data_IF_487707031910
#
_entry.id   IF_487707031910
#
_cell.length_a   1.000
_cell.length_b   1.000
_cell.length_c   1.000
_cell.angle_alpha   90.00
_cell.angle_beta   90.00
_cell.angle_gamma   90.00
#
_symmetry.space_group_name_H-M   'P 1'
#
loop_
_entity.id
_entity.type
_entity.pdbx_description
1 polymer ?
#
# COMPACT_ATOMS: atom_id res chain seq x y z
N UNK A 1 36.75 -20.38 65.20
CA UNK A 1 36.12 -21.02 63.98
C UNK A 1 35.24 -20.48 63.03
N UNK A 2 36.03 -20.41 61.89
CA UNK A 2 35.95 -19.42 60.50
C UNK A 2 34.40 -19.91 59.97
N UNK A 3 33.77 -19.34 59.78
CA UNK A 3 32.69 -19.80 59.28
C UNK A 3 32.75 -18.83 57.68
N UNK A 4 33.53 -19.28 56.69
CA UNK A 4 33.75 -18.92 55.32
C UNK A 4 32.42 -18.98 54.27
N UNK A 5 32.09 -17.79 54.19
CA UNK A 5 30.31 -17.56 52.96
C UNK A 5 31.17 -17.08 51.82
N UNK A 6 30.68 -18.43 51.34
CA UNK A 6 31.01 -18.87 49.65
C UNK A 6 29.65 -17.47 48.88
N UNK A 7 30.72 -16.56 48.46
CA UNK A 7 29.98 -15.38 47.74
C UNK A 7 29.80 -16.01 46.15
N UNK A 8 28.38 -16.65 45.83
CA UNK A 8 28.19 -17.44 44.84
C UNK A 8 27.81 -15.61 43.80
N UNK A 9 28.56 -15.90 42.79
CA UNK A 9 28.63 -14.60 41.46
C UNK A 9 27.35 -14.92 41.55
N UNK A 10 26.37 -13.78 41.66
CA UNK A 10 25.58 -13.43 40.57
C UNK A 10 25.61 -12.52 39.23
N UNK A 11 25.98 -14.02 38.32
CA UNK A 11 26.11 -13.15 36.58
C UNK A 11 25.05 -12.76 36.63
N UNK A 12 25.84 -11.49 36.09
CA UNK A 12 24.68 -10.62 35.45
C UNK A 12 24.16 -10.73 34.59
N UNK A 13 22.76 -11.25 34.61
CA UNK A 13 21.73 -10.94 33.39
C UNK A 13 21.61 -10.09 33.07
N UNK A 14 22.28 -10.57 31.35
CA UNK A 14 22.55 -9.71 30.54
C UNK A 14 21.43 -9.18 29.75
N UNK A 15 21.40 -8.04 29.44
CA UNK A 15 19.99 -7.38 29.09
C UNK A 15 19.40 -7.90 27.52
N UNK A 16 18.15 -7.91 27.35
CA UNK A 16 18.02 -8.24 25.62
C UNK A 16 18.75 -7.51 24.93
N UNK A 17 19.15 -6.03 25.41
CA UNK A 17 20.00 -5.25 24.66
C UNK A 17 21.20 -5.57 24.02
N UNK A 18 21.92 -6.39 25.05
CA UNK A 18 23.39 -6.74 25.06
C UNK A 18 23.18 -7.65 23.99
N UNK A 19 22.39 -9.00 23.55
CA UNK A 19 23.04 -9.72 22.76
C UNK A 19 22.65 -9.43 21.01
N UNK A 20 21.80 -8.80 21.06
CA UNK A 20 21.42 -8.52 19.23
C UNK A 20 22.47 -7.23 19.47
N UNK A 21 23.19 -6.38 20.40
CA UNK A 21 24.16 -5.43 19.95
C UNK A 21 25.44 -6.21 20.02
N UNK A 22 25.40 -7.13 20.45
CA UNK A 22 27.20 -7.68 20.67
C UNK A 22 27.31 -8.41 19.62
N UNK A 23 26.30 -9.09 18.59
CA UNK A 23 26.58 -9.63 17.55
C UNK A 23 26.25 -8.90 16.34
N UNK A 24 25.71 -7.52 16.09
CA UNK A 24 25.58 -7.08 15.21
C UNK A 24 25.71 -5.41 15.76
N UNK A 25 26.72 -4.51 15.19
CA UNK A 25 27.02 -3.40 15.18
C UNK A 25 25.77 -1.70 14.78
N UNK A 26 26.16 -1.24 15.49
CA UNK A 26 24.94 0.00 15.48
C UNK A 26 25.03 0.36 13.36
N UNK A 27 26.15 0.39 13.24
CA UNK A 27 26.46 0.31 11.85
C UNK A 27 25.94 -0.64 10.88
N UNK A 28 25.88 -1.88 11.52
CA UNK A 28 25.24 -2.76 10.09
C UNK A 28 23.32 -2.36 10.37
N UNK A 29 23.23 -2.38 11.88
CA UNK A 29 21.55 -2.51 11.96
C UNK A 29 21.11 -0.94 10.93
N UNK A 30 21.88 0.07 11.05
CA UNK A 30 21.50 1.52 9.86
C UNK A 30 21.36 0.52 8.44
N UNK A 31 22.85 0.02 8.23
CA UNK A 31 22.56 -0.51 7.04
C UNK A 31 21.56 -1.27 6.83
N UNK A 32 21.14 -1.93 7.16
CA UNK A 32 19.59 -2.70 7.57
C UNK A 32 18.55 -1.73 7.07
N UNK A 33 17.95 -1.21 8.06
CA UNK A 33 17.19 -0.41 7.61
C UNK A 33 17.19 0.76 6.32
N UNK A 34 18.45 1.39 5.93
CA UNK A 34 18.58 2.01 4.75
C UNK A 34 18.69 1.07 3.70
N UNK A 35 19.08 -0.18 3.56
CA UNK A 35 18.73 -1.11 2.09
C UNK A 35 16.96 -1.20 2.06
N UNK A 36 16.94 -2.01 3.46
CA UNK A 36 15.03 -2.19 3.74
C UNK A 36 14.26 -0.98 3.08
N UNK A 37 14.42 0.06 3.65
CA UNK A 37 13.68 1.80 3.32
C UNK A 37 14.09 1.45 1.62
N UNK A 38 15.29 1.49 1.26
CA UNK A 38 15.70 1.59 -0.88
C UNK A 38 14.51 0.44 -1.37
N UNK A 39 14.53 -0.31 -0.75
CA UNK A 39 13.47 -1.66 -1.66
C UNK A 39 11.94 -0.84 -1.20
N UNK A 40 11.56 -0.53 -0.13
CA UNK A 40 10.27 0.09 -0.16
C UNK A 40 10.25 1.18 -1.20
N UNK A 41 11.24 2.04 -0.93
CA UNK A 41 11.17 2.88 -2.43
C UNK A 41 10.85 2.48 -3.78
N UNK A 42 11.50 1.26 -4.22
CA UNK A 42 11.38 1.11 -5.22
C UNK A 42 9.89 0.23 -5.63
N UNK A 43 9.60 -0.11 -4.56
CA UNK A 43 8.39 -0.66 -4.57
C UNK A 43 7.08 -0.12 -4.70
N UNK A 44 7.28 1.21 -4.28
CA UNK A 44 5.97 2.51 -4.28
C UNK A 44 6.20 3.21 -6.03
N UNK A 45 7.64 3.50 -6.11
CA UNK A 45 8.10 4.10 -7.26
C UNK A 45 7.64 3.43 -8.43
N UNK A 46 7.72 1.98 -8.35
CA UNK A 46 7.21 1.08 -9.83
C UNK A 46 5.55 1.60 -10.13
N UNK A 47 4.83 1.69 -8.33
CA UNK A 47 3.49 1.43 -9.23
C UNK A 47 2.52 2.85 -9.26
N UNK A 48 3.86 4.11 -8.67
CA UNK A 48 3.11 5.69 -8.99
C UNK A 48 3.37 5.83 -10.11
N UNK A 49 4.83 5.03 -10.38
CA UNK A 49 5.72 5.39 -12.25
C UNK A 49 4.64 4.62 -13.02
N UNK A 50 4.21 3.63 -13.01
CA UNK A 50 3.22 3.30 -14.25
C UNK A 50 1.73 3.93 -14.17
N UNK A 51 1.26 4.25 -12.49
CA UNK A 51 -0.11 5.13 -12.51
C UNK A 51 0.21 6.80 -13.47
N UNK A 52 1.32 7.09 -13.55
CA UNK A 52 1.98 8.29 -14.17
C UNK A 52 1.73 8.11 -15.95
N UNK A 53 2.43 6.71 -16.11
CA UNK A 53 2.60 6.63 -17.39
C UNK A 53 1.53 5.99 -17.92
N UNK A 54 0.29 5.52 -17.37
CA UNK A 54 -0.82 5.24 -17.91
C UNK A 54 -1.62 5.89 -19.56
N UNK A 55 -1.44 7.32 -18.68
CA UNK A 55 -1.90 7.99 -20.24
C UNK A 55 -1.39 7.65 -21.69
N UNK A 56 -0.34 7.62 -21.84
CA UNK A 56 0.94 7.12 -22.49
C UNK A 56 1.01 5.66 -23.12
N UNK A 57 1.36 4.75 -21.93
CA UNK A 57 0.11 3.09 -22.38
C UNK A 57 -0.76 2.94 -22.92
N UNK A 58 -1.74 3.59 -22.62
CA UNK A 58 -3.38 3.34 -23.20
C UNK A 58 -2.90 3.88 -24.23
N UNK A 59 -2.54 4.93 -25.34
CA UNK A 59 -2.37 5.03 -26.35
C UNK A 59 -1.74 4.13 -27.07
N UNK A 60 -0.14 3.92 -26.70
CA UNK A 60 0.33 2.90 -27.30
C UNK A 60 0.01 1.46 -27.20
N UNK A 61 -0.52 1.06 -26.22
CA UNK A 61 -0.94 -0.22 -26.28
C UNK A 61 -2.61 -0.11 -26.72
N UNK A 62 -3.40 0.61 -27.06
CA UNK A 62 -4.67 0.70 -27.34
C UNK A 62 -5.72 0.29 -25.98
N UNK A 63 -5.06 0.53 -24.94
CA UNK A 63 -5.92 -0.11 -23.90
C UNK A 63 -7.11 0.68 -23.55
N UNK A 64 -8.15 -0.41 -23.24
CA UNK A 64 -9.75 0.19 -22.54
C UNK A 64 -8.62 0.95 -20.92
N UNK A 65 -9.73 1.41 -20.57
CA UNK A 65 -9.77 1.85 -19.00
C UNK A 65 -9.97 0.57 -18.26
N UNK A 66 -10.98 -0.34 -18.98
CA UNK A 66 -10.91 -1.23 -17.74
C UNK A 66 -9.41 -2.35 -17.71
N UNK A 67 -8.64 -2.58 -19.19
CA UNK A 67 -7.71 -3.17 -19.19
C UNK A 67 -6.52 -2.65 -18.15
N UNK A 68 -6.39 -1.28 -18.26
CA UNK A 68 -5.45 -0.03 -17.28
C UNK A 68 -5.52 -0.74 -16.06
N UNK A 69 -7.36 -0.66 -15.54
CA UNK A 69 -7.64 -0.86 -14.31
C UNK A 69 -7.07 -2.13 -13.87
N UNK A 70 -7.30 -3.61 -14.77
CA UNK A 70 -6.76 -4.72 -14.22
C UNK A 70 -5.39 -4.68 -13.70
N UNK A 71 -4.60 -3.87 -15.36
CA UNK A 71 -2.85 -4.31 -15.12
C UNK A 71 -2.87 -3.54 -13.45
N UNK A 72 -3.03 -2.35 -13.30
CA UNK A 72 -2.69 -1.53 -11.92
C UNK A 72 -3.66 -2.65 -10.90
N UNK A 73 -4.93 -3.00 -10.84
CA UNK A 73 -5.56 -3.70 -9.78
C UNK A 73 -4.95 -5.13 -9.59
N UNK A 74 -6.00 -5.47 -10.37
CA UNK A 74 -6.17 -7.19 -9.74
C UNK A 74 -5.26 -8.43 -10.43
N UNK A 75 -4.73 -7.56 -11.74
CA UNK A 75 -3.60 -8.60 -12.05
C UNK A 75 -2.31 -8.59 -10.74
N UNK A 76 -2.00 -7.21 -10.52
CA UNK A 76 -0.81 -7.09 -9.27
C UNK A 76 -1.58 -7.87 -7.95
N UNK A 77 -2.82 -7.22 -7.45
CA UNK A 77 -3.15 -7.82 -5.96
C UNK A 77 -3.41 -9.24 -6.18
N UNK A 78 -4.25 -10.17 -7.07
CA UNK A 78 -4.22 -11.56 -6.92
C UNK A 78 -3.13 -12.44 -6.66
N UNK A 79 -2.03 -11.99 -7.15
CA UNK A 79 -1.06 -12.83 -7.24
C UNK A 79 0.27 -12.06 -6.06
N UNK A 80 0.02 -10.83 -5.32
CA UNK A 80 0.82 -10.24 -4.39
C UNK A 80 0.22 -11.12 -2.91
N UNK A 81 -1.60 -11.11 -3.23
CA UNK A 81 -1.71 -11.98 -1.72
C UNK A 81 -1.89 -13.20 -2.32
N UNK A 82 -1.55 -14.02 -3.25
CA UNK A 82 -1.94 -15.70 -3.14
C UNK A 82 0.16 -16.22 -3.42
N UNK A 83 0.68 -14.84 -3.74
CA UNK A 83 2.40 -15.14 -3.09
C UNK A 83 2.78 -15.26 -1.70
N UNK A 84 2.01 -14.52 -0.87
CA UNK A 84 2.53 -13.50 0.25
C UNK A 84 2.54 -14.48 1.38
N UNK A 85 1.35 -15.28 1.36
CA UNK A 85 1.41 -16.56 2.31
C UNK A 85 2.51 -17.56 2.58
N UNK A 86 2.52 -18.26 1.17
CA UNK A 86 3.79 -18.77 0.66
C UNK A 86 5.49 -18.70 1.34
N UNK A 87 5.24 -17.30 0.58
CA UNK A 87 6.48 -16.55 1.12
C UNK A 87 6.50 -16.26 2.78
N UNK A 88 5.46 -16.04 3.15
CA UNK A 88 5.63 -15.95 4.72
C UNK A 88 5.79 -17.15 5.32
N UNK A 89 5.15 -18.25 5.03
CA UNK A 89 5.66 -19.69 5.34
C UNK A 89 7.21 -20.04 4.97
N UNK A 90 7.37 -20.11 3.77
CA UNK A 90 9.10 -20.28 3.44
C UNK A 90 10.16 -19.07 3.97
N UNK A 91 9.85 -17.96 4.23
CA UNK A 91 10.36 -17.31 5.49
C UNK A 91 10.80 -18.16 7.06
N UNK A 92 9.47 -18.57 6.88
CA UNK A 92 9.58 -19.14 8.65
C UNK A 92 10.87 -20.72 8.61
N UNK A 93 11.23 -20.98 7.11
CA UNK A 93 11.98 -22.09 6.97
C UNK A 93 12.90 -21.63 6.43
N UNK A 94 13.56 -21.05 5.72
CA UNK A 94 14.34 -20.48 5.19
C UNK A 94 15.33 -18.99 5.67
N UNK A 95 16.41 -18.62 4.62
CA UNK A 95 16.89 -17.66 4.92
C UNK A 95 16.04 -16.52 4.13
N UNK A 96 15.37 -15.89 5.14
CA UNK A 96 14.68 -14.44 5.19
C UNK A 96 15.55 -13.28 3.99
N UNK A 97 17.00 -13.12 4.44
CA UNK A 97 17.67 -12.27 3.86
C UNK A 97 18.10 -12.72 1.99
N UNK A 98 17.93 -13.82 1.47
CA UNK A 98 17.96 -14.37 0.52
C UNK A 98 16.61 -14.78 0.02
N UNK A 99 15.65 -14.79 0.78
CA UNK A 99 14.55 -14.90 -0.02
C UNK A 99 13.97 -13.16 -0.03
N UNK A 100 14.05 -12.45 0.60
CA UNK A 100 14.26 -10.91 0.05
C UNK A 100 14.78 -10.51 -1.11
N UNK A 101 16.34 -10.72 -1.17
CA UNK A 101 16.89 -10.64 -2.38
C UNK A 101 16.65 -11.24 -3.74
N UNK A 102 15.68 -12.66 -3.89
CA UNK A 102 15.44 -13.32 -4.45
C UNK A 102 14.41 -12.68 -5.21
N UNK A 103 13.26 -12.52 -4.32
CA UNK A 103 11.97 -11.51 -4.45
C UNK A 103 12.27 -9.89 -5.29
N UNK A 104 13.20 -9.42 -4.64
CA UNK A 104 13.66 -7.86 -5.28
C UNK A 104 14.24 -8.05 -6.65
N UNK A 105 15.20 -9.16 -7.20
CA UNK A 105 15.69 -9.50 -8.65
C UNK A 105 14.37 -10.14 -9.28
N UNK A 106 13.43 -10.88 -8.41
CA UNK A 106 12.56 -10.99 -9.22
C UNK A 106 10.96 -10.07 -10.13
N UNK A 107 11.61 -9.08 -9.11
CA UNK A 107 10.14 -7.91 -9.26
C UNK A 107 11.30 -7.15 -10.28
N UNK A 108 12.68 -7.05 -10.11
CA UNK A 108 13.49 -6.19 -11.37
C UNK A 108 13.17 -6.72 -12.19
N UNK A 109 13.27 -8.34 -12.57
CA UNK A 109 13.28 -8.67 -14.05
C UNK A 109 11.57 -8.47 -14.69
N UNK A 110 10.72 -8.56 -13.58
CA UNK A 110 9.51 -8.54 -14.48
C UNK A 110 8.81 -7.32 -14.66
N UNK A 111 9.62 -6.48 -13.95
CA UNK A 111 9.13 -4.45 -14.42
C UNK A 111 10.18 -4.43 -15.27
N UNK A 112 11.03 -5.02 -15.83
CA UNK A 112 11.94 -4.89 -17.17
C UNK A 112 10.88 -5.33 -18.13
N UNK A 113 10.04 -6.53 -17.92
CA UNK A 113 9.50 -7.55 -18.91
C UNK A 113 8.10 -6.30 -19.27
N UNK A 114 7.73 -5.35 -18.25
CA UNK A 114 6.79 -4.51 -18.48
C UNK A 114 7.31 -3.67 -19.68
N UNK A 115 8.34 -3.09 -20.08
CA UNK A 115 8.71 -2.04 -20.43
C UNK A 115 9.30 -3.00 -21.97
N UNK A 116 9.71 -4.36 -22.26
CA UNK A 116 9.32 -4.99 -23.54
C UNK A 116 7.52 -5.30 -23.92
N UNK A 117 6.41 -5.39 -23.22
CA UNK A 117 5.43 -5.41 -23.72
C UNK A 117 4.66 -4.64 -24.59
N UNK A 118 4.09 -5.49 -25.33
CA UNK A 118 3.28 -5.11 -26.77
C UNK A 118 1.95 -4.65 -26.56
N UNK A 119 1.26 -5.77 -26.15
CA UNK A 119 -0.49 -5.51 -26.01
C UNK A 119 -0.65 -6.25 -24.60
N UNK A 120 -1.75 -5.53 -24.50
CA UNK A 120 -2.30 -5.81 -22.74
C UNK A 120 -1.71 -7.40 -22.10
N UNK A 121 -2.01 -8.64 -23.04
CA UNK A 121 -1.54 -9.75 -21.86
C UNK A 121 -0.64 -9.88 -21.44
N UNK A 122 0.57 -9.34 -22.62
CA UNK A 122 2.19 -9.72 -22.15
C UNK A 122 2.12 -8.16 -20.85
N UNK A 123 1.51 -7.14 -20.64
CA UNK A 123 1.74 -6.57 -19.86
C UNK A 123 1.35 -6.74 -18.38
N UNK A 124 0.17 -7.60 -18.56
CA UNK A 124 -0.82 -7.86 -17.28
C UNK A 124 -0.09 -9.25 -16.77
N UNK A 125 0.60 -10.53 -17.50
CA UNK A 125 1.52 -11.30 -16.91
C UNK A 125 3.01 -10.57 -16.13
N UNK A 126 3.47 -9.93 -16.86
CA UNK A 126 4.84 -9.26 -16.38
C UNK A 126 4.08 -8.08 -14.95
N UNK A 127 2.90 -7.75 -14.79
CA UNK A 127 2.34 -7.26 -13.53
C UNK A 127 2.05 -8.29 -12.61
N UNK A 128 1.69 -9.36 -13.18
CA UNK A 128 1.62 -10.45 -12.16
C UNK A 128 3.07 -10.86 -11.55
N UNK A 129 4.04 -11.02 -12.88
CA UNK A 129 5.33 -11.42 -11.74
C UNK A 129 5.77 -10.08 -10.69
N UNK A 130 5.31 -8.61 -11.22
CA UNK A 130 5.73 -7.67 -10.42
C UNK A 130 5.47 -8.23 -9.16
N UNK A 131 3.66 -8.48 -8.90
CA UNK A 131 3.37 -8.65 -8.09
C UNK A 131 3.85 -9.47 -6.77
N UNK A 132 3.76 -10.64 -7.92
CA UNK A 132 4.74 -12.16 -6.63
C UNK A 132 6.09 -11.58 -5.99
N UNK A 133 7.17 -11.11 -7.05
CA UNK A 133 7.81 -10.52 -6.29
C UNK A 133 7.50 -9.19 -4.94
N UNK A 134 7.03 -9.01 -5.02
CA UNK A 134 6.57 -7.33 -4.10
C UNK A 134 6.08 -8.08 -3.29
N UNK A 135 5.52 -9.35 -3.09
CA UNK A 135 5.25 -10.16 -2.03
C UNK A 135 5.89 -10.69 -1.07
N UNK A 136 7.68 -10.98 -1.69
CA UNK A 136 7.95 -11.52 -0.80
C UNK A 136 9.12 -10.25 -0.01
N UNK A 137 8.51 -8.88 0.53
CA UNK A 137 9.13 -8.14 0.92
C UNK A 137 8.43 -7.80 2.82
N UNK A 138 7.13 -7.60 2.97
CA UNK A 138 6.40 -7.14 3.78
C UNK A 138 6.56 -8.68 4.74
N UNK A 139 6.50 -9.58 4.67
CA UNK A 139 6.06 -10.74 5.74
C UNK A 139 7.83 -10.73 6.59
N UNK A 140 8.58 -10.80 5.20
CA UNK A 140 10.11 -11.33 5.79
C UNK A 140 10.85 -10.37 6.26
N UNK A 141 10.50 -9.17 5.90
CA UNK A 141 11.64 -7.80 6.78
C UNK A 141 11.01 -8.05 8.09
N UNK A 142 9.41 -7.77 8.02
CA UNK A 142 9.21 -7.76 9.88
C UNK A 142 9.49 -8.83 10.28
N UNK A 143 9.81 -10.12 10.01
CA UNK A 143 10.33 -11.16 10.75
C UNK A 143 11.55 -10.87 10.91
N UNK A 144 12.92 -10.84 10.05
CA UNK A 144 13.77 -9.88 10.14
C UNK A 144 14.16 -8.97 11.16
N UNK A 145 13.48 -7.66 10.98
CA UNK A 145 13.57 -7.00 12.43
C UNK A 145 12.92 -6.91 13.56
N UNK A 146 12.21 -7.96 14.13
CA UNK A 146 12.44 -8.99 14.85
C UNK A 146 13.16 -9.06 15.33
N UNK A 147 14.28 -9.73 14.95
CA UNK A 147 15.26 -10.35 15.55
C UNK A 147 16.49 -9.24 15.53
N UNK A 148 16.52 -8.59 14.37
CA UNK A 148 17.72 -6.86 14.61
C UNK A 148 17.35 -6.46 15.82
N UNK A 149 15.72 -6.09 16.31
CA UNK A 149 15.56 -5.07 17.12
C UNK A 149 14.79 -5.47 18.42
N UNK A 150 15.24 -4.86 19.69
CA UNK A 150 14.71 -5.08 20.74
C UNK A 150 13.08 -4.56 20.82
N UNK A 151 11.73 -5.26 21.59
CA UNK A 151 11.08 -4.91 21.37
C UNK A 151 10.27 -3.37 21.04
N UNK A 152 11.19 -3.00 22.24
CA UNK A 152 11.09 -0.94 22.71
C UNK A 152 11.41 -0.27 21.33
N UNK A 153 11.97 -0.89 20.48
CA UNK A 153 12.62 -0.37 18.68
C UNK A 153 12.17 -1.01 17.86
N UNK A 154 11.55 -1.97 17.99
CA UNK A 154 10.88 -2.47 16.20
C UNK A 154 9.95 -1.54 15.53
N UNK A 155 9.19 -0.76 16.22
CA UNK A 155 7.80 0.06 15.96
C UNK A 155 8.86 1.30 14.99
N UNK A 156 9.59 1.84 15.78
CA UNK A 156 10.79 2.77 15.12
C UNK A 156 11.63 2.60 13.98
N UNK A 157 12.23 0.92 14.12
CA UNK A 157 12.83 0.78 12.85
C UNK A 157 11.45 0.06 11.52
N UNK A 158 10.25 -0.07 11.69
CA UNK A 158 9.11 -0.05 11.04
C UNK A 158 9.08 0.90 10.37
N UNK A 159 8.68 1.55 10.99
CA UNK A 159 8.25 3.17 10.58
C UNK A 159 9.45 3.90 9.48
N UNK A 160 10.38 3.57 9.82
CA UNK A 160 11.94 4.56 9.01
C UNK A 160 11.83 3.45 7.75
N UNK A 161 10.94 1.99 7.81
CA UNK A 161 11.69 1.54 6.20
C UNK A 161 9.73 2.28 6.08
N UNK A 162 9.24 2.43 6.44
CA UNK A 162 7.40 2.66 5.95
C UNK A 162 7.53 4.26 5.38
N UNK A 163 8.72 4.70 5.54
CA UNK A 163 8.92 6.32 5.27
C UNK A 163 9.38 5.94 4.22
N UNK A 164 9.95 5.05 2.99
CA UNK A 164 10.09 4.55 1.84
C UNK A 164 8.91 4.83 1.25
N UNK A 165 7.78 4.53 1.79
CA UNK A 165 6.32 4.99 0.75
C UNK A 165 5.77 6.33 0.45
N UNK A 166 5.60 7.02 1.03
CA UNK A 166 5.85 8.61 0.51
C UNK A 166 6.95 8.63 -0.39
N UNK A 167 7.81 8.52 -0.13
CA UNK A 167 9.64 8.97 -0.97
C UNK A 167 9.26 8.22 -2.25
N UNK A 168 9.08 7.28 -2.47
CA UNK A 168 8.32 6.07 -3.45
C UNK A 168 7.28 7.23 -4.09
N UNK A 169 6.35 7.35 -3.82
CA UNK A 169 5.01 7.98 -4.63
C UNK A 169 5.64 9.10 -5.10
N UNK A 170 6.74 9.76 -4.77
CA UNK A 170 6.83 11.13 -5.53
C UNK A 170 8.00 10.86 -6.07
N UNK A 171 8.59 10.41 -5.90
CA UNK A 171 10.38 9.93 -6.92
C UNK A 171 9.55 9.09 -8.55
N UNK A 172 8.19 7.84 -7.98
CA UNK A 172 8.05 7.21 -9.00
C UNK A 172 6.80 8.31 -9.94
N UNK A 173 6.10 8.75 -9.44
CA UNK A 173 4.89 10.44 -9.96
C UNK A 173 5.81 11.00 -11.27
N UNK A 174 6.56 11.55 -10.34
CA UNK A 174 7.75 12.32 -10.99
C UNK A 174 8.63 11.92 -12.42
N UNK A 175 9.26 10.71 -11.97
CA UNK A 175 10.14 10.38 -12.84
C UNK A 175 9.20 9.51 -13.92
N UNK A 176 8.06 8.90 -13.74
CA UNK A 176 7.23 8.12 -14.19
C UNK A 176 6.24 9.04 -15.92
N UNK A 177 6.12 10.13 -15.05
CA UNK A 177 5.93 11.06 -16.09
C UNK A 177 6.46 11.39 -16.82
N UNK A 178 7.82 12.10 -16.33
CA UNK A 178 8.91 12.41 -17.03
C UNK A 178 9.44 11.48 -17.96
N UNK A 179 9.41 10.03 -17.94
CA UNK A 179 10.29 9.34 -18.75
C UNK A 179 8.58 8.85 -19.95
N UNK A 180 7.47 9.23 -19.28
CA UNK A 180 6.21 8.62 -20.31
C UNK A 180 6.16 9.89 -21.41
N UNK A 181 6.50 11.34 -21.05
CA UNK A 181 6.66 12.44 -21.91
C UNK A 181 7.83 12.59 -22.98
N UNK A 182 9.01 12.26 -22.28
CA UNK A 182 10.37 12.96 -22.86
C UNK A 182 11.12 11.49 -23.42
N UNK A 183 11.35 10.42 -22.82
CA UNK A 183 11.93 8.96 -22.83
C UNK A 183 11.20 8.24 -23.40
N UNK A 184 10.54 7.91 -23.23
CA UNK A 184 9.49 6.47 -23.51
C UNK A 184 9.29 5.91 -21.94
N UNK A 185 8.13 5.38 -22.46
CA UNK A 185 7.00 4.71 -20.86
C UNK A 185 8.23 3.81 -20.37
N UNK A 186 8.37 3.02 -21.36
CA UNK A 186 8.75 1.53 -21.62
C UNK A 186 10.61 1.70 -20.99
N UNK A 187 10.90 2.50 -20.84
CA UNK A 187 12.68 3.05 -20.51
C UNK A 187 12.26 3.06 -18.63
N UNK A 188 11.24 3.89 -18.29
CA UNK A 188 11.28 3.84 -17.04
C UNK A 188 11.24 2.33 -16.75
N UNK A 189 10.70 1.64 -17.05
CA UNK A 189 10.51 0.19 -16.32
C UNK A 189 11.96 -0.44 -16.46
N UNK A 190 12.79 -0.32 -17.45
CA UNK A 190 14.20 -0.67 -17.67
C UNK A 190 15.33 0.60 -17.06
N UNK A 191 14.81 1.37 -16.09
CA UNK A 191 15.66 2.34 -15.51
C UNK A 191 15.09 1.59 -14.63
N UNK A 192 13.84 1.20 -13.52
CA UNK A 192 13.90 0.83 -12.53
C UNK A 192 14.61 -0.86 -12.33
N UNK A 193 15.14 -1.57 -13.36
CA UNK A 193 15.44 -2.95 -12.87
C UNK A 193 16.97 -2.76 -12.53
N UNK A 194 17.57 -1.58 -13.39
CA UNK A 194 18.89 -1.51 -13.14
C UNK A 194 19.26 -1.68 -10.89
N UNK A 195 18.81 -0.70 -10.54
CA UNK A 195 19.12 -0.63 -9.21
C UNK A 195 18.19 -1.54 -8.40
N UNK A 196 17.10 -2.39 -8.87
CA UNK A 196 16.26 -3.21 -8.40
C UNK A 196 17.51 -4.63 -8.32
N UNK A 197 18.03 -5.11 -9.40
CA UNK A 197 18.81 -6.20 -9.48
C UNK A 197 20.46 -5.69 -8.49
N UNK A 198 20.78 -4.28 -8.90
CA UNK A 198 21.39 -3.72 -8.29
C UNK A 198 21.22 -3.71 -6.67
N UNK A 199 20.45 -3.55 -6.00
CA UNK A 199 20.08 -4.03 -4.50
C UNK A 199 19.53 -5.47 -3.98
N UNK A 200 19.04 -6.07 -5.17
CA UNK A 200 18.97 -7.57 -4.74
C UNK A 200 20.46 -7.93 -4.74
N UNK A 201 21.21 -7.70 -5.49
CA UNK A 201 22.39 -8.40 -5.50
C UNK A 201 23.30 -8.00 -3.94
N UNK A 202 23.56 -6.84 -3.96
CA UNK A 202 23.80 -6.01 -2.40
C UNK A 202 22.93 -6.46 -1.15
N UNK A 203 22.03 -6.95 -0.98
CA UNK A 203 20.99 -7.28 -0.42
C UNK A 203 21.80 -8.98 0.15
N UNK A 204 21.91 -9.38 -1.21
CA UNK A 204 22.22 -11.10 -1.18
C UNK A 204 23.34 -11.24 -0.82
N UNK A 205 24.39 -10.78 -0.89
CA UNK A 205 25.99 -10.42 -0.16
C UNK A 205 26.22 -9.38 1.40
N UNK A 206 25.08 -9.09 1.39
CA UNK A 206 25.11 -7.82 2.53
C UNK A 206 24.47 -8.68 3.59
N UNK A 207 23.17 -9.18 3.62
CA UNK A 207 22.38 -9.06 4.65
C UNK A 207 22.23 -10.55 5.20
N UNK A 208 22.61 -10.44 6.42
CA UNK A 208 23.19 -11.57 7.45
C UNK A 208 21.65 -12.07 8.12
N UNK A 209 21.22 -13.30 8.14
CA UNK A 209 20.35 -13.61 9.14
C UNK A 209 20.72 -14.03 10.18
N UNK A 210 19.59 -13.68 11.12
CA UNK A 210 20.13 -13.38 12.90
C UNK A 210 19.50 -14.88 12.84
N UNK A 211 20.07 -15.53 14.21
CA UNK A 211 19.10 -16.08 14.92
C UNK A 211 18.01 -16.00 15.31
N UNK A 212 16.72 -17.20 15.03
CA UNK A 212 15.57 -16.97 15.32
C UNK A 212 15.21 -15.99 16.93
N UNK A 213 14.36 -15.20 17.02
CA UNK A 213 14.52 -14.68 18.58
C UNK A 213 15.16 -14.46 19.24
N UNK A 214 16.65 -14.41 18.53
CA UNK A 214 17.62 -13.77 19.53
C UNK A 214 17.44 -12.13 19.80
N UNK A 215 16.80 -11.42 19.68
CA UNK A 215 16.24 -9.66 20.44
C UNK A 215 14.91 -10.02 21.09
N UNK A 216 14.30 -11.68 21.31
CA UNK A 216 12.95 -11.57 22.71
C UNK A 216 13.60 -11.87 23.67
N UNK A 217 13.02 -11.53 25.17
CA UNK A 217 13.21 -11.77 26.48
C UNK A 217 13.44 -12.92 26.63
N UNK A 218 14.59 -13.34 27.42
CA UNK A 218 14.67 -14.88 27.64
C UNK A 218 13.75 -15.34 28.44
N UNK A 219 12.86 -16.31 28.66
CA UNK A 219 11.96 -16.71 29.15
C UNK A 219 10.59 -16.68 29.18
N UNK A 220 10.27 -16.17 27.94
CA UNK A 220 8.71 -15.95 27.39
C UNK A 220 9.06 -17.34 26.44
N UNK A 221 8.28 -18.63 26.74
CA UNK A 221 8.25 -19.76 26.37
C UNK A 221 7.17 -19.59 25.52
N UNK A 222 7.37 -18.97 24.25
CA UNK A 222 6.59 -18.35 23.14
C UNK A 222 5.46 -19.64 22.97
N UNK A 223 4.54 -19.86 23.82
CA UNK A 223 3.36 -21.38 23.29
C UNK A 223 3.33 -20.91 21.45
N UNK A 224 2.89 -22.32 21.20
CA UNK A 224 2.39 -22.08 19.43
C UNK A 224 1.66 -21.24 19.27
N UNK A 225 1.93 -19.94 18.03
CA UNK A 225 1.29 -19.01 18.14
C UNK A 225 -0.38 -19.41 17.42
N UNK A 226 -1.05 -19.17 18.00
CA UNK A 226 -2.91 -19.23 17.62
C UNK A 226 -2.87 -19.76 15.74
N UNK A 227 -3.49 -20.42 15.36
CA UNK A 227 -3.79 -20.73 13.74
C UNK A 227 -4.50 -19.65 13.52
N UNK A 228 -4.25 -18.84 12.00
CA UNK A 228 -5.15 -18.31 11.36
C UNK A 228 -6.45 -18.25 11.66
N UNK A 229 -6.91 -19.59 11.37
CA UNK A 229 -8.37 -20.01 11.75
C UNK A 229 -8.78 -19.28 13.24
N UNK A 230 -8.40 -19.75 14.02
CA UNK A 230 -8.36 -18.94 15.77
C UNK A 230 -8.48 -18.11 15.29
N UNK A 231 -7.59 -17.41 14.81
CA UNK A 231 -7.42 -15.62 14.90
C UNK A 231 -8.83 -14.99 14.37
N UNK A 232 -8.91 -15.71 13.26
CA UNK A 232 -10.17 -14.79 12.09
C UNK A 232 -11.50 -15.44 13.10
N UNK A 233 -11.77 -16.71 13.61
CA UNK A 233 -12.78 -17.02 13.92
C UNK A 233 -13.12 -16.02 15.28
N UNK A 234 -12.05 -15.86 16.16
CA UNK A 234 -12.15 -15.03 17.03
C UNK A 234 -12.52 -13.47 16.48
N UNK A 235 -11.60 -12.76 15.83
CA UNK A 235 -11.94 -11.51 14.91
C UNK A 235 -13.70 -11.15 14.46
N UNK A 236 -13.85 -12.31 13.63
CA UNK A 236 -15.07 -12.34 13.36
C UNK A 236 -16.77 -12.21 14.15
N UNK A 237 -16.01 -12.49 15.42
CA UNK A 237 -17.11 -12.70 16.56
C UNK A 237 -17.31 -10.83 16.81
N UNK A 238 -16.47 -10.25 16.56
CA UNK A 238 -15.91 -8.85 16.88
C UNK A 238 -16.95 -7.81 15.94
N UNK A 239 -18.54 -7.73 16.29
CA UNK A 239 -19.00 -6.68 15.19
C UNK A 239 -18.28 -5.69 14.68
N UNK A 240 -17.50 -4.84 15.76
CA UNK A 240 -16.93 -3.25 15.33
C UNK A 240 -15.78 -3.73 14.24
N UNK A 241 -14.71 -5.00 14.89
CA UNK A 241 -13.78 -5.49 13.74
C UNK A 241 -14.47 -5.87 12.25
N UNK A 242 -15.61 -6.32 12.20
CA UNK A 242 -16.19 -6.57 10.40
C UNK A 242 -16.15 -5.14 10.08
N UNK A 243 -17.11 -4.07 10.82
CA UNK A 243 -17.31 -2.86 10.35
C UNK A 243 -16.54 -2.10 9.87
N UNK A 244 -14.95 -2.40 10.74
CA UNK A 244 -14.05 -1.51 10.17
C UNK A 244 -13.39 -2.04 9.29
N UNK A 245 -12.96 -3.40 9.08
CA UNK A 245 -12.46 -3.90 8.06
C UNK A 245 -13.10 -3.39 6.80
N UNK A 246 -14.64 -4.02 6.40
CA UNK A 246 -15.63 -3.34 5.42
C UNK A 246 -15.43 -2.03 4.79
N UNK A 247 -15.49 -1.13 5.79
CA UNK A 247 -15.17 0.55 5.93
C UNK A 247 -14.04 1.06 5.47
N UNK A 248 -12.74 -0.10 5.72
CA UNK A 248 -11.42 0.11 5.20
C UNK A 248 -11.19 -0.11 3.91
N UNK A 249 -12.14 -1.55 3.61
CA UNK A 249 -11.91 -1.57 2.49
C UNK A 249 -12.24 -1.09 1.29
N UNK A 250 -13.66 -0.41 1.45
CA UNK A 250 -14.22 0.62 0.77
C UNK A 250 -13.06 1.51 0.61
N UNK A 251 -13.15 2.24 1.46
CA UNK A 251 -12.18 3.48 2.31
C UNK A 251 -10.31 3.46 0.70
N UNK A 252 -9.85 1.92 0.77
CA UNK A 252 -9.25 1.70 0.46
C UNK A 252 -8.98 1.34 -1.21
N UNK A 253 -10.87 0.90 -1.51
CA UNK A 253 -11.21 1.18 -2.83
C UNK A 253 -10.86 2.06 -4.07
N UNK A 254 -11.73 3.26 -2.89
CA UNK A 254 -11.75 4.31 -3.68
C UNK A 254 -10.08 5.30 -3.64
N UNK A 255 -9.57 4.71 -2.34
CA UNK A 255 -8.18 5.58 -2.11
C UNK A 255 -7.39 5.15 -3.75
N UNK A 256 -7.21 3.71 -4.07
CA UNK A 256 -6.41 3.11 -4.96
C UNK A 256 -7.15 3.54 -6.23
N UNK A 257 -8.34 3.27 -6.17
CA UNK A 257 -8.90 3.42 -7.87
C UNK A 257 -8.69 5.15 -8.38
N UNK A 258 -9.25 6.18 -7.38
CA UNK A 258 -9.06 7.39 -7.68
C UNK A 258 -7.37 7.87 -7.85
N UNK A 259 -6.84 7.51 -7.39
CA UNK A 259 -4.95 7.50 -6.85
C UNK A 259 -4.11 6.94 -8.50
N UNK A 260 -4.51 5.78 -8.65
CA UNK A 260 -4.43 5.42 -9.99
C UNK A 260 -4.74 5.83 -11.42
N UNK A 261 -5.60 6.41 -11.61
CA UNK A 261 -6.25 7.46 -12.34
C UNK A 261 -6.38 8.66 -12.43
N UNK A 262 -5.50 8.92 -11.48
CA UNK A 262 -5.15 10.67 -11.28
C UNK A 262 -4.64 11.39 -12.12
N UNK A 263 -3.62 10.97 -12.85
CA UNK A 263 -2.26 11.40 -14.13
C UNK A 263 -3.45 11.38 -15.37
N UNK A 264 -4.52 10.32 -15.46
CA UNK A 264 -5.07 10.44 -16.25
C UNK A 264 -6.22 11.57 -16.75
N UNK A 265 -6.78 11.19 -15.21
CA UNK A 265 -8.18 12.49 -15.29
C UNK A 265 -7.02 13.93 -15.35
N UNK A 266 -5.80 14.34 -15.10
CA UNK A 266 -5.64 15.44 -15.31
C UNK A 266 -4.92 15.75 -16.62
N UNK A 267 -4.26 14.61 -17.20
CA UNK A 267 -3.93 14.55 -19.28
C UNK A 267 -5.02 14.84 -19.85
N UNK A 268 -6.31 14.31 -19.41
CA UNK A 268 -7.41 14.20 -20.29
C UNK A 268 -8.02 15.48 -20.25
N UNK A 269 -8.31 16.13 -18.82
CA UNK A 269 -9.28 16.74 -18.14
C UNK A 269 -8.68 18.45 -18.22
N UNK A 270 -7.22 18.51 -18.44
CA UNK A 270 -6.87 19.53 -18.07
C UNK A 270 -5.66 19.94 -19.17
N UNK A 271 -5.76 18.91 -19.90
CA UNK A 271 -4.77 18.97 -21.04
C UNK A 271 -3.41 19.09 -21.18
N UNK A 272 -2.84 18.71 -19.80
CA UNK A 272 -1.48 18.79 -19.46
C UNK A 272 -0.68 17.47 -19.84
N UNK A 273 0.53 17.47 -20.32
CA UNK A 273 1.45 16.68 -20.54
C UNK A 273 1.44 15.54 -19.43
N UNK A 274 2.22 14.30 -19.57
CA UNK A 274 2.25 13.25 -18.55
C UNK A 274 3.34 13.64 -17.85
N UNK A 275 4.53 14.62 -17.72
CA UNK A 275 5.57 15.04 -16.72
C UNK A 275 4.44 16.07 -15.92
N UNK A 276 3.82 16.88 -16.06
CA UNK A 276 3.13 17.67 -15.26
C UNK A 276 2.12 17.00 -13.95
N UNK A 277 1.28 16.44 -15.02
CA UNK A 277 0.53 15.20 -14.21
C UNK A 277 1.27 14.47 -13.52
N UNK A 278 2.42 13.80 -13.86
CA UNK A 278 3.37 13.24 -12.75
C UNK A 278 3.73 13.87 -11.75
N UNK A 279 3.89 15.19 -12.09
CA UNK A 279 4.12 15.93 -10.84
C UNK A 279 3.52 16.70 -9.70
N UNK A 280 2.09 16.95 -10.38
CA UNK A 280 1.26 16.99 -9.68
C UNK A 280 0.64 15.51 -8.76
N UNK A 281 0.73 14.99 -9.22
CA UNK A 281 0.26 13.18 -8.96
C UNK A 281 1.09 13.40 -7.34
N UNK A 282 2.77 13.23 -7.47
CA UNK A 282 3.62 13.31 -6.62
C UNK A 282 3.14 14.24 -5.86
N UNK A 283 3.09 15.26 -5.68
CA UNK A 283 2.30 16.60 -5.06
C UNK A 283 1.65 15.89 -3.95
N UNK A 284 0.50 15.41 -4.55
CA UNK A 284 -0.95 15.18 -3.84
C UNK A 284 -0.63 14.03 -3.20
N UNK A 285 -0.06 12.79 -3.80
CA UNK A 285 -0.04 11.55 -3.19
C UNK A 285 1.35 11.89 -1.48
N UNK A 286 2.01 12.68 -2.24
CA UNK A 286 3.52 12.73 -0.92
C UNK A 286 2.51 13.35 0.30
N UNK A 287 2.18 14.69 -0.01
CA UNK A 287 1.71 15.64 1.02
C UNK A 287 0.20 14.71 2.05
N UNK A 288 -0.12 14.02 0.79
CA UNK A 288 -1.46 13.54 1.60
C UNK A 288 -1.27 12.66 2.36
N UNK A 289 -0.25 11.46 1.84
CA UNK A 289 -0.45 10.34 2.40
C UNK A 289 0.49 10.72 3.92
N UNK A 290 1.65 11.68 3.94
CA UNK A 290 2.62 11.79 5.05
C UNK A 290 1.63 12.70 6.11
N UNK A 291 0.75 13.59 5.63
CA UNK A 291 -0.37 14.12 6.34
C UNK A 291 -1.63 13.16 7.12
N UNK A 292 -1.98 12.59 6.09
CA UNK A 292 -3.54 12.06 6.62
C UNK A 292 -2.86 11.26 7.78
N UNK A 293 -1.81 10.20 7.47
CA UNK A 293 -1.42 9.14 7.70
C UNK A 293 -1.30 9.74 10.00
N UNK A 294 -0.20 10.65 9.52
CA UNK A 294 0.07 11.56 10.74
C UNK A 294 -0.83 11.84 11.82
N UNK A 295 -2.35 12.45 11.23
CA UNK A 295 -3.37 12.62 11.83
C UNK A 295 -4.09 11.43 12.28
N UNK A 296 -4.45 10.45 11.24
CA UNK A 296 -4.65 9.22 12.02
C UNK A 296 -4.15 8.46 12.97
N UNK A 297 -3.07 8.61 13.17
CA UNK A 297 -1.96 8.21 14.01
C UNK A 297 -2.01 9.07 15.32
N UNK A 298 -1.76 10.09 15.03
CA UNK A 298 -1.22 11.43 16.43
C UNK A 298 -2.44 11.84 16.61
N UNK A 299 -3.57 12.19 15.77
CA UNK A 299 -4.77 12.99 16.25
C UNK A 299 -5.49 12.31 16.38
N UNK A 300 -5.83 11.04 16.04
CA UNK A 300 -6.55 10.00 16.83
C UNK A 300 -6.39 9.46 18.22
N UNK A 301 -4.90 8.77 18.68
CA UNK A 301 -4.62 8.69 19.74
C UNK A 301 -4.83 9.83 21.12
N UNK A 302 -4.59 11.60 20.42
CA UNK A 302 -4.62 12.36 20.99
C UNK A 302 -6.22 12.80 21.80
N UNK A 303 -7.11 12.73 20.45
CA UNK A 303 -8.77 12.26 20.84
C UNK A 303 -9.09 11.02 21.78
N UNK A 304 -8.84 9.76 21.17
CA UNK A 304 -8.91 8.84 22.31
C UNK A 304 -8.59 8.92 23.35
N UNK A 305 -7.57 9.75 24.28
CA UNK A 305 -7.20 9.97 25.82
C UNK A 305 -8.74 10.69 26.25
N UNK A 306 -9.75 11.33 25.38
CA UNK A 306 -11.20 11.53 25.96
C UNK A 306 -12.30 10.25 25.41
N UNK A 307 -12.34 9.70 24.38
CA UNK A 307 -13.25 8.65 23.76
C UNK A 307 -12.89 8.06 23.05
N UNK A 308 -12.38 6.38 23.16
CA UNK A 308 -11.51 5.43 22.49
C UNK A 308 -12.76 5.58 21.40
N UNK A 309 -14.13 5.53 21.36
CA UNK A 309 -14.50 5.93 19.64
C UNK A 309 -13.82 6.83 18.66
N UNK A 310 -13.02 7.77 18.81
CA UNK A 310 -12.23 8.19 18.30
C UNK A 310 -11.66 8.11 16.90
N UNK A 311 -11.10 6.73 17.04
CA UNK A 311 -10.55 5.91 16.47
C UNK A 311 -11.16 5.61 15.13
N UNK A 312 -12.60 5.31 15.49
CA UNK A 312 -13.76 4.97 14.39
C UNK A 312 -14.28 6.54 13.54
N UNK A 313 -14.46 7.21 15.02
CA UNK A 313 -15.36 8.97 14.85
C UNK A 313 -14.36 9.40 13.51
N UNK A 314 -12.82 9.55 13.91
CA UNK A 314 -12.09 10.25 13.04
C UNK A 314 -11.97 9.87 11.81
N UNK A 315 -11.74 8.62 11.34
CA UNK A 315 -12.03 8.16 10.00
C UNK A 315 -13.37 8.20 9.67
N UNK A 316 -14.63 8.35 10.08
CA UNK A 316 -15.65 8.77 9.62
C UNK A 316 -16.08 9.83 9.39
N UNK A 317 -15.65 10.55 10.01
CA UNK A 317 -15.86 12.24 9.75
C UNK A 317 -14.41 12.52 8.91
N UNK A 318 -13.78 12.00 8.33
CA UNK A 318 -12.46 12.45 6.89
C UNK A 318 -12.94 11.56 5.65
N UNK A 319 -14.10 10.54 6.26
CA UNK A 319 -14.54 10.27 4.52
C UNK A 319 -15.90 10.65 4.26
N UNK A 320 -16.56 11.39 5.28
CA UNK A 320 -17.64 11.98 4.96
C UNK A 320 -17.21 13.55 4.04
N UNK A 321 -16.20 13.82 4.78
CA UNK A 321 -15.59 15.34 4.20
C UNK A 321 -14.88 14.63 3.09
N UNK A 322 -14.22 13.69 2.53
CA UNK A 322 -13.82 13.29 1.58
C UNK A 322 -14.59 13.51 -0.10
N UNK A 323 -15.57 13.00 0.46
CA UNK A 323 -16.26 12.88 -0.89
C UNK A 323 -17.02 14.30 -1.87
N UNK A 324 -17.35 15.65 -0.61
CA UNK A 324 -17.93 16.24 -1.57
C UNK A 324 -16.39 17.36 -1.95
N UNK A 325 -15.16 17.38 -1.10
CA UNK A 325 -14.04 17.46 -1.67
C UNK A 325 -13.34 16.96 -2.72
N UNK A 326 -13.50 15.73 -2.77
CA UNK A 326 -13.21 14.76 -4.26
C UNK A 326 -14.19 15.73 -5.32
N UNK A 327 -15.30 15.78 -5.38
CA UNK A 327 -16.40 16.12 -6.41
C UNK A 327 -16.39 17.78 -6.74
N UNK A 328 -15.65 18.29 -5.65
CA UNK A 328 -15.62 20.07 -6.06
C UNK A 328 -14.07 19.93 -6.93
N UNK A 329 -13.01 19.07 -6.71
CA UNK A 329 -11.47 18.97 -6.67
C UNK A 329 -12.02 18.81 -8.45
N UNK A 330 -12.64 17.74 -8.37
CA UNK A 330 -12.62 17.03 -10.04
C UNK A 330 -13.55 18.04 -11.06
N UNK A 331 -14.14 18.73 -10.56
CA UNK A 331 -15.31 19.49 -11.33
C UNK A 331 -14.44 20.84 -11.90
N UNK A 332 -12.97 21.45 -11.03
CA UNK A 332 -12.41 22.62 -11.22
C UNK A 332 -11.76 22.82 -12.26
N UNK A 333 -11.94 23.91 -13.11
CA UNK A 333 -11.54 24.50 -14.16
C UNK A 333 -10.05 24.83 -13.96
N UNK A 334 -9.82 25.39 -12.46
CA UNK A 334 -8.29 26.10 -12.25
C UNK A 334 -7.29 24.96 -11.32
N UNK A 335 -6.08 24.61 -12.16
CA UNK A 335 -5.45 23.79 -11.58
C UNK A 335 -4.92 24.08 -10.51
N UNK A 336 -4.63 24.86 -9.78
CA UNK A 336 -3.86 25.19 -9.02
C UNK A 336 -4.95 24.99 -7.66
N UNK A 337 -6.56 25.58 -7.69
CA UNK A 337 -7.54 25.21 -7.08
C UNK A 337 -7.80 23.76 -7.06
N UNK A 338 -7.91 22.94 -8.26
CA UNK A 338 -7.97 21.80 -7.89
C UNK A 338 -6.86 20.88 -7.61
N UNK A 339 -5.38 21.68 -7.46
CA UNK A 339 -4.28 20.63 -6.20
C UNK A 339 -4.66 20.85 -4.91
N UNK A 340 -5.19 22.25 -4.38
CA UNK A 340 -5.03 21.99 -3.07
C UNK A 340 -6.58 21.66 -2.79
N UNK A 341 -7.64 21.25 -3.42
CA UNK A 341 -8.46 21.16 -2.83
C UNK A 341 -8.61 19.33 -3.04
N UNK A 342 -7.55 18.87 -4.19
CA UNK A 342 -7.53 17.15 -4.19
C UNK A 342 -6.35 17.08 -2.47
N UNK A 343 -5.62 17.66 -2.32
CA UNK A 343 -4.55 17.88 -1.55
C UNK A 343 -5.08 17.11 0.10
N UNK A 344 -6.10 18.65 -0.33
CA UNK A 344 -7.15 17.96 0.66
C UNK A 344 -8.41 16.84 1.35
N UNK A 345 -8.83 16.64 0.18
CA UNK A 345 -9.60 15.50 -0.17
C UNK A 345 -8.75 13.95 0.24
N UNK A 346 -7.48 14.06 0.00
CA UNK A 346 -6.90 12.81 0.14
C UNK A 346 -6.23 12.88 1.77
N UNK A 347 -5.88 14.39 2.06
CA UNK A 347 -5.72 13.96 4.05
C UNK A 347 -6.67 13.28 4.11
N UNK A 348 -7.99 13.83 4.03
CA UNK A 348 -8.90 13.74 4.67
C UNK A 348 -9.19 12.17 4.69
N UNK A 349 -8.93 11.54 3.22
CA UNK A 349 -9.20 10.07 3.04
C UNK A 349 -8.20 9.35 3.89
N UNK A 350 -6.75 9.57 3.74
CA UNK A 350 -5.72 8.65 4.88
C UNK A 350 -6.01 8.61 6.31
N UNK A 351 -6.62 9.46 6.95
CA UNK A 351 -6.95 9.30 8.09
C UNK A 351 -7.21 8.08 8.77
N UNK A 352 -8.33 7.24 8.15
CA UNK A 352 -8.86 5.74 8.45
C UNK A 352 -7.27 5.09 8.34
N UNK A 353 -6.32 4.91 7.30
CA UNK A 353 -5.50 4.09 7.01
C UNK A 353 -4.90 3.45 8.91
N UNK A 354 -4.18 4.57 9.03
CA UNK A 354 -3.44 4.66 11.01
C UNK A 354 -4.53 3.38 11.78
N UNK A 355 -5.23 4.57 12.28
CA UNK A 355 -6.22 3.67 13.02
C UNK A 355 -6.69 2.40 12.65
N UNK A 356 -7.27 2.13 11.46
CA UNK A 356 -7.66 0.83 11.34
C UNK A 356 -6.46 -0.33 11.37
N UNK A 357 -5.45 -0.19 11.43
CA UNK A 357 -4.52 -0.98 11.70
C UNK A 357 -4.24 -1.29 12.99
N UNK A 358 -3.92 -0.31 13.76
CA UNK A 358 -3.96 -0.22 15.47
C UNK A 358 -5.37 -0.95 15.89
N UNK A 359 -6.58 -0.82 15.27
CA UNK A 359 -7.69 -1.56 15.82
C UNK A 359 -7.82 -2.68 15.69
N UNK A 360 -6.79 -3.21 14.81
CA UNK A 360 -7.00 -4.82 14.22
C UNK A 360 -5.96 -5.34 15.19
N UNK A 361 -4.65 -4.58 15.49
CA UNK A 361 -3.45 -5.01 16.36
C UNK A 361 -4.20 -4.76 18.33
N UNK A 362 -5.13 -4.00 18.36
CA UNK A 362 -5.37 -3.78 19.85
C UNK A 362 -6.45 -4.65 19.99
N UNK A 363 -7.49 -5.44 19.19
CA UNK A 363 -8.67 -6.13 19.41
C UNK A 363 -8.55 -7.38 20.04
N UNK A 364 -7.10 -7.91 19.83
CA UNK A 364 -6.90 -9.28 19.88
C UNK A 364 -5.30 -9.26 21.18
N UNK A 365 -5.36 -10.34 21.80
CA UNK A 365 -4.25 -10.74 22.60
C UNK A 365 -2.95 -10.49 22.04
N UNK A 366 -1.65 -10.47 22.37
CA UNK A 366 0.23 -9.94 21.89
C UNK A 366 0.27 -11.18 21.41
N UNK A 367 -0.12 -12.59 21.63
CA UNK A 367 0.39 -13.93 20.68
C UNK A 367 -0.12 -13.37 19.10
N UNK A 368 -1.34 -12.64 19.20
CA UNK A 368 -2.57 -12.64 17.78
C UNK A 368 -2.27 -11.36 16.85
N UNK A 369 -1.48 -10.82 17.70
CA UNK A 369 -1.44 -8.95 17.18
C UNK A 369 -1.19 -8.98 15.66
N UNK A 370 0.11 -9.54 15.15
CA UNK A 370 0.83 -9.95 14.40
C UNK A 370 0.09 -10.78 12.89
N UNK A 371 -1.06 -11.43 13.23
CA UNK A 371 -2.15 -12.61 12.51
C UNK A 371 -3.32 -11.38 12.24
N UNK A 372 -3.44 -10.28 13.14
CA UNK A 372 -4.63 -9.82 13.01
C UNK A 372 -4.46 -8.53 11.88
N UNK A 373 -3.18 -7.89 12.61
CA UNK A 373 -2.79 -6.58 11.52
C UNK A 373 -2.72 -7.47 10.16
N UNK A 374 -2.08 -8.52 9.88
CA UNK A 374 -1.62 -9.36 8.54
C UNK A 374 -3.29 -9.31 7.60
N UNK A 375 -3.98 -10.26 8.43
CA UNK A 375 -5.42 -10.24 7.83
C UNK A 375 -6.37 -8.78 7.50
N UNK A 376 -5.90 -7.76 8.29
CA UNK A 376 -6.68 -6.51 7.71
C UNK A 376 -5.66 -6.14 6.65
N UNK A 377 -4.33 -6.14 6.37
CA UNK A 377 -3.72 -5.69 5.40
C UNK A 377 -3.88 -6.24 4.18
N UNK A 378 -3.86 -7.73 4.27
CA UNK A 378 -4.32 -8.62 3.47
C UNK A 378 -5.50 -8.22 2.37
N UNK A 379 -6.74 -8.03 3.75
CA UNK A 379 -8.40 -7.21 2.24
C UNK A 379 -8.18 -6.32 1.87
N UNK A 380 -7.24 -5.08 2.93
CA UNK A 380 -7.11 -3.78 2.51
C UNK A 380 -6.14 -3.76 0.84
N UNK A 381 -5.24 -4.62 0.84
CA UNK A 381 -4.25 -5.32 -0.35
C UNK A 381 -5.56 -5.53 -2.10
N UNK A 382 -6.10 -6.51 -1.18
CA UNK A 382 -6.59 -7.40 -1.65
C UNK A 382 -7.88 -6.70 -2.86
N UNK A 383 -8.70 -6.45 -1.39
CA UNK A 383 -9.88 -4.97 -2.14
C UNK A 383 -9.76 -4.02 -2.79
N UNK A 384 -8.94 -3.44 -1.52
CA UNK A 384 -8.64 -2.07 -1.94
C UNK A 384 -7.48 -1.56 -3.43
N UNK A 385 -6.42 -2.27 -3.02
CA UNK A 385 -5.55 -2.36 -4.49
C UNK A 385 -5.77 -2.83 -5.71
N UNK A 386 -6.66 -4.32 -5.68
CA UNK A 386 -7.13 -4.70 -6.68
C UNK A 386 -8.33 -4.50 -7.05
N UNK A 387 -9.51 -4.30 -6.28
CA UNK A 387 -10.84 -3.63 -7.09
C UNK A 387 -11.03 -2.08 -7.13
N UNK A 388 -10.10 -1.30 -6.71
CA UNK A 388 -9.83 0.06 -6.93
C UNK A 388 -9.99 0.27 -8.58
N UNK A 389 -8.64 0.67 -8.64
CA UNK A 389 -8.62 0.52 -10.46
C UNK A 389 -9.47 -0.32 -11.40
N UNK A 390 -9.79 -1.85 -10.77
CA UNK A 390 -10.94 -1.72 -11.97
C UNK A 390 -11.76 -1.61 -11.96
N UNK A 391 -12.41 -1.26 -10.53
CA UNK A 391 -13.89 -0.51 -10.90
C UNK A 391 -13.78 0.83 -11.29
N UNK A 392 -13.08 1.73 -11.17
CA UNK A 392 -12.65 3.06 -12.31
C UNK A 392 -12.57 2.83 -13.22
N UNK A 393 -11.47 1.89 -13.50
CA UNK A 393 -11.55 1.65 -15.26
C UNK A 393 -12.66 1.10 -15.66
N UNK A 394 -13.62 0.51 -15.00
CA UNK A 394 -15.03 -0.11 -15.77
C UNK A 394 -15.53 0.83 -16.09
N UNK A 395 -15.87 1.85 -14.83
CA UNK A 395 -16.56 2.79 -14.73
C UNK A 395 -16.97 3.82 -15.80
N UNK A 396 -14.87 4.12 -16.08
CA UNK A 396 -14.58 5.06 -17.04
C UNK A 396 -15.07 4.61 -18.70
N UNK A 397 -14.61 3.22 -18.56
CA UNK A 397 -15.17 2.87 -20.30
C UNK A 397 -16.40 2.88 -20.45
N UNK A 398 -17.26 2.64 -19.45
CA UNK A 398 -19.12 2.70 -19.41
C UNK A 398 -19.58 4.41 -19.72
N UNK A 399 -18.91 5.33 -18.80
CA UNK A 399 -19.18 6.75 -19.20
C UNK A 399 -18.63 7.31 -20.03
N UNK A 400 -17.83 6.61 -20.78
CA UNK A 400 -17.44 7.34 -22.38
C UNK A 400 -18.17 6.85 -22.97
N UNK A 401 -18.24 5.19 -22.59
CA UNK A 401 -19.71 4.39 -24.20
C UNK A 401 -20.73 6.25 -23.79
N UNK A 402 -21.31 5.95 -23.01
CA UNK A 402 -22.77 7.15 -22.70
C UNK A 402 -22.59 8.40 -23.74
N UNK A 403 -21.34 8.75 -22.98
CA UNK A 403 -20.86 10.10 -23.99
C UNK A 403 -20.58 10.09 -25.48
N UNK A 404 -20.13 9.53 -25.72
CA UNK A 404 -20.15 8.88 -27.12
C UNK A 404 -21.09 8.93 -27.84
N UNK A 405 -21.42 9.48 -28.80
CA UNK A 405 -22.91 9.38 -29.81
C UNK A 405 -22.28 8.51 -30.98
N UNK A 406 -20.82 8.43 -31.39
CA UNK A 406 -20.74 7.90 -32.90
C UNK A 406 -20.65 6.43 -33.39
N UNK A 407 -21.59 5.77 -32.25
CA UNK A 407 -21.21 4.71 -32.40
C UNK A 407 -20.52 3.74 -31.28
N UNK A 408 -20.21 2.34 -31.25
CA UNK A 408 -19.52 1.70 -29.87
C UNK A 408 -17.95 2.59 -29.73
N UNK A 409 -17.72 3.10 -28.26
CA UNK A 409 -16.60 3.83 -28.26
C UNK A 409 -15.60 3.14 -28.16
N UNK A 410 -15.30 1.50 -27.77
CA UNK A 410 -14.09 0.95 -28.09
C UNK A 410 -13.90 0.62 -29.69
N UNK A 411 -14.64 0.71 -30.31
CA UNK A 411 -14.71 -0.15 -32.19
C UNK A 411 -13.98 1.42 -32.48
N UNK A 412 -14.48 2.59 -32.32
CA UNK A 412 -14.51 3.36 -32.87
C UNK A 412 -12.55 4.60 -32.37
N UNK A 413 -12.92 4.36 -30.99
CA UNK A 413 -11.45 5.29 -30.09
C UNK A 413 -11.00 4.26 -29.94
N UNK A 414 -10.06 3.39 -29.95
CA UNK A 414 -9.34 2.36 -29.54
C UNK A 414 -8.17 3.54 -28.62
N UNK A 415 -7.90 2.95 -27.40
CA UNK A 415 -6.79 3.65 -26.50
C UNK A 415 -7.54 5.19 -26.27
N UNK A 416 -8.37 5.44 -26.80
CA UNK A 416 -9.13 6.66 -26.51
C UNK A 416 -9.18 7.73 -27.60
N UNK A 417 -8.67 7.20 -28.90
CA UNK A 417 -8.16 7.90 -29.76
C UNK A 417 -8.78 7.05 -31.38
N UNK A 418 -9.32 8.68 -31.73
CA UNK A 418 -10.20 8.08 -32.89
C UNK A 418 -9.41 7.50 -34.06
N UNK A 419 -10.17 6.57 -34.85
CA UNK A 419 -9.78 6.06 -35.71
C UNK A 419 -9.81 7.12 -37.30
N UNK A 420 -10.59 7.75 -36.88
CA UNK A 420 -10.95 8.50 -38.33
C UNK A 420 -10.85 9.85 -37.53
N UNK A 421 -9.67 10.81 -38.27
CA UNK A 421 -9.27 12.21 -37.85
C UNK A 421 -11.10 12.92 -37.10
N UNK A 422 -12.22 13.17 -38.11
CA UNK A 422 -13.19 13.63 -37.99
C UNK A 422 -13.51 13.42 -36.57
N UNK A 423 -13.74 12.47 -36.15
CA UNK A 423 -14.17 11.60 -34.43
C UNK A 423 -12.79 12.22 -33.74
N UNK A 424 -11.88 12.69 -34.03
CA UNK A 424 -10.79 12.86 -32.71
C UNK A 424 -11.23 13.77 -31.63
N UNK A 425 -12.19 14.40 -31.52
CA UNK A 425 -12.62 15.46 -31.00
C UNK A 425 -14.05 14.67 -29.75
N UNK A 426 -15.13 14.23 -30.80
CA UNK A 426 -15.50 13.29 -29.69
C UNK A 426 -15.01 12.36 -29.19
N UNK A 427 -14.17 11.62 -29.64
CA UNK A 427 -13.44 10.23 -29.05
C UNK A 427 -12.26 11.36 -27.52
N UNK A 428 -11.95 12.07 -27.92
CA UNK A 428 -10.96 13.04 -26.77
C UNK A 428 -12.19 13.47 -25.63
N UNK A 429 -13.26 13.73 -25.77
CA UNK A 429 -14.42 14.38 -24.80
C UNK A 429 -14.63 13.40 -24.12
N UNK A 430 -15.26 12.16 -25.24
CA UNK A 430 -16.29 11.41 -24.76
C UNK A 430 -15.41 10.28 -23.56
N UNK A 431 -13.67 10.60 -23.35
CA UNK A 431 -12.85 9.56 -22.78
C UNK A 431 -12.66 10.50 -21.81
N UNK A 432 -12.51 11.27 -21.94
CA UNK A 432 -12.03 12.78 -20.60
C UNK A 432 -13.49 12.43 -19.68
N UNK A 433 -14.63 12.58 -20.58
CA UNK A 433 -15.97 12.68 -19.42
C UNK A 433 -15.95 11.07 -18.71
N UNK A 434 -15.00 10.01 -19.47
CA UNK A 434 -15.38 8.88 -18.79
C UNK A 434 -14.65 8.81 -17.37
N UNK A 435 -13.43 9.15 -17.64
CA UNK A 435 -12.23 9.22 -16.46
C UNK A 435 -13.33 9.99 -15.53
N UNK A 436 -13.64 11.34 -15.59
CA UNK A 436 -13.91 12.25 -14.90
C UNK A 436 -15.27 11.90 -14.24
N UNK A 437 -16.27 11.28 -14.53
CA UNK A 437 -17.53 10.41 -13.72
C UNK A 437 -16.86 9.61 -13.39
N UNK A 438 -16.27 8.35 -13.57
CA UNK A 438 -15.72 7.55 -12.58
C UNK A 438 -15.30 7.93 -11.53
N UNK A 439 -13.90 8.49 -10.99
CA UNK A 439 -13.33 8.76 -10.21
C UNK A 439 -15.00 9.91 -9.41
N UNK A 440 -15.70 10.73 -9.87
CA UNK A 440 -16.65 10.87 -8.84
C UNK A 440 -17.30 10.04 -8.57
N UNK A 441 -17.65 8.79 -9.34
CA UNK A 441 -18.71 7.89 -9.18
C UNK A 441 -18.06 7.04 -7.56
N UNK A 442 -16.83 6.71 -7.88
CA UNK A 442 -15.85 6.15 -6.70
C UNK A 442 -15.47 6.61 -5.65
N UNK A 443 -15.37 8.21 -5.64
CA UNK A 443 -15.60 8.92 -4.50
C UNK A 443 -17.18 9.13 -3.53
N UNK A 444 -18.30 8.43 -4.07
CA UNK A 444 -19.34 8.51 -3.48
C UNK A 444 -18.76 7.05 -2.88
N UNK A 445 -18.38 6.09 -2.60
CA UNK A 445 -17.71 4.70 -2.12
C UNK A 445 -17.31 5.04 -0.48
N UNK A 446 -16.77 6.46 -0.42
CA UNK A 446 -16.81 7.11 1.20
C UNK A 446 -17.30 7.09 1.84
N UNK A 447 -18.05 7.77 1.21
CA UNK A 447 -19.82 7.89 2.33
C UNK A 447 -19.96 6.54 2.85
N UNK A 448 -20.42 5.35 2.13
CA UNK A 448 -20.79 4.24 2.09
C UNK A 448 -19.74 3.59 3.46
N UNK A 449 -18.28 3.38 3.23
CA UNK A 449 -17.07 3.21 3.72
C UNK A 449 -17.09 4.30 5.40
N UNK A 450 -17.59 5.64 6.10
CA UNK A 450 -18.20 6.18 6.51
C UNK A 450 -19.07 5.97 7.37
N UNK A 451 -20.24 5.23 6.41
CA UNK A 451 -21.92 4.49 7.57
C UNK A 451 -20.66 3.19 8.51
N UNK A 452 -19.59 2.56 7.83
CA UNK A 452 -19.56 1.52 8.70
C UNK A 452 -18.08 1.46 9.88
N UNK A 453 -17.58 2.87 9.54
CA UNK A 453 -17.06 3.16 10.72
C UNK A 453 -17.89 4.05 11.56
N UNK A 454 -19.11 4.76 11.49
CA UNK A 454 -20.13 4.81 12.27
C UNK A 454 -20.80 3.67 13.18
N UNK A 455 -21.11 2.66 12.37
CA UNK A 455 -21.70 1.06 12.92
C UNK A 455 -20.94 0.71 13.71
N UNK A 456 -19.36 0.78 13.57
CA UNK A 456 -18.56 0.27 14.85
C UNK A 456 -18.31 0.90 15.77
N UNK A 457 -18.89 2.34 15.71
CA UNK A 457 -18.97 2.97 17.00
C UNK A 457 -19.44 2.23 17.82
N UNK A 458 -20.71 1.75 17.68
CA UNK A 458 -21.27 1.24 18.68
C UNK A 458 -20.58 -0.01 19.52
N UNK A 459 -20.42 -0.42 19.33
CA UNK A 459 -19.70 -1.58 20.21
C UNK A 459 -17.76 -1.67 20.18
N UNK A 460 -17.01 -0.55 19.33
CA UNK A 460 -15.37 -0.60 19.80
C UNK A 460 -15.05 0.19 21.08
N UNK A 461 -16.02 0.05 22.13
CA UNK A 461 -15.78 0.36 23.26
C UNK A 461 -15.50 -0.84 23.76
N UNK A 462 -16.27 -2.06 23.65
CA UNK A 462 -16.48 -3.52 24.71
C UNK A 462 -15.42 -4.54 23.64
N UNK A 463 -15.64 -4.21 22.65
CA UNK A 463 -15.12 -5.35 21.66
C UNK A 463 -13.11 -4.70 21.87
N UNK A 464 -12.83 -3.72 22.61
CA UNK A 464 -11.42 -3.07 22.60
C UNK A 464 -11.04 -3.59 24.51
N UNK A 465 -12.01 -3.66 25.26
CA UNK A 465 -11.37 -4.30 26.36
C UNK A 465 -12.09 -5.74 26.64
N UNK A 466 -12.44 -6.19 25.62
CA UNK A 466 -12.53 -7.84 25.38
C UNK A 466 -11.14 -8.22 24.67
N UNK A 467 -10.55 -8.48 25.72
CA UNK A 467 -9.15 -9.67 24.92
C UNK A 467 -9.23 -11.36 24.99
N UNK A 468 -8.92 -11.57 23.65
CA UNK A 468 -8.77 -13.26 23.84
C UNK A 468 -7.70 -13.63 24.89
N UNK A 469 -7.82 -14.54 26.14
CA UNK A 469 -7.03 -15.23 26.51
C UNK A 469 -6.64 -16.40 26.33
N UNK A 470 -5.82 -16.81 25.92
CA UNK A 470 -5.31 -18.74 25.43
C UNK A 470 -5.60 -18.87 27.16
N UNK A 471 -6.69 -20.77 26.89
CA UNK A 471 -6.57 -20.80 27.94
C UNK A 471 -5.42 -21.32 28.74
N UNK A 472 -5.21 -21.27 29.86
CA UNK A 472 -3.48 -22.18 30.62
C UNK A 472 -3.40 -22.94 30.28
N UNK A 473 -2.51 -23.38 29.31
CA UNK A 473 -1.87 -24.99 29.39
C UNK A 473 -1.03 -25.82 30.26
#
# INVERSE_FOLDING_TARGET
MSSAETAVGAGAATTPEDGASARFGKGYRTWLLFLLLLINILNLADRQGLAASVPRIKVDLGLSDTQLGLIQGLGFALFYAGFSLPLAVLADRMNRAKIIAACVALFGVFAAGCGVAQNFWQMLLFRIGVGAGDAGFGPPVQSLLGDHYPPARRTSATTIIWLGAPIGAVVGSIAGGYFAQFIGWRQWFFTLCVPALLIAAIAFFTLREPVRGMSDPQGLARGKPPSIRTVFGFLIKKRSFIHVLIGAALAATAMNGIGQFLARFIVSNHHLGPAAAGGILGEISGVSMASGMALGGFGMDWLAKKDRRWYVWGPAIGLVLTTPLFIWGFVQTDINRMIFILIAAHVAMFVYYTPTLGLAANMVGASMRGTSAWLASLVLGLVGVGLGPTVVGMLSDFFAQQAFTGGTFKAVCPGGRAIMPALSDACSNASAAGVKHAVMAVALVCIWAAIHFLIASRNVRQDLDTHYELPAA
#
